data_IF_448280263403
#
_entry.id   IF_448280263403
#
_cell.length_a   1.000
_cell.length_b   1.000
_cell.length_c   1.000
_cell.angle_alpha   90.00
_cell.angle_beta   90.00
_cell.angle_gamma   90.00
#
_symmetry.space_group_name_H-M   'P 1'
#
loop_
_entity.id
_entity.type
_entity.pdbx_description
1 polymer ?
#
# COMPACT_ATOMS: atom_id res chain seq x y z
N UNK A 1 0.39 8.61 -3.72
CA UNK A 1 0.17 8.53 -2.13
C UNK A 1 1.39 8.37 -1.21
N UNK A 2 1.98 7.28 -1.41
CA UNK A 2 2.91 6.71 -0.25
C UNK A 2 3.71 7.85 0.10
N UNK A 3 4.26 8.35 -0.70
CA UNK A 3 5.42 9.51 -0.31
C UNK A 3 5.00 10.23 0.73
N UNK A 4 3.85 10.88 0.39
CA UNK A 4 3.01 11.91 1.28
C UNK A 4 3.35 10.81 2.67
N UNK A 5 2.84 9.56 3.15
CA UNK A 5 2.80 9.25 4.18
C UNK A 5 4.22 8.80 4.68
N UNK A 6 4.93 8.46 3.90
CA UNK A 6 6.72 8.45 4.32
C UNK A 6 7.23 9.77 4.81
N UNK A 7 6.80 10.63 4.26
CA UNK A 7 7.17 12.17 4.86
C UNK A 7 6.90 12.70 5.94
N UNK A 8 5.75 11.87 6.71
CA UNK A 8 5.05 12.13 7.63
C UNK A 8 5.54 11.98 9.29
N UNK A 9 5.21 12.68 10.41
CA UNK A 9 6.72 11.93 11.04
C UNK A 9 6.75 10.67 11.70
N UNK A 10 5.05 10.64 12.18
CA UNK A 10 4.73 9.00 12.51
C UNK A 10 5.22 7.59 11.45
N UNK A 11 4.12 8.36 10.27
CA UNK A 11 4.53 6.61 9.41
C UNK A 11 6.08 6.74 8.71
N UNK A 12 6.47 8.20 8.63
CA UNK A 12 8.21 7.70 8.08
C UNK A 12 9.06 7.31 9.20
N UNK A 13 8.70 7.54 10.75
CA UNK A 13 9.36 6.47 11.44
C UNK A 13 8.73 5.34 11.54
N UNK A 14 8.07 4.71 11.44
CA UNK A 14 7.65 3.36 11.32
C UNK A 14 8.17 2.66 10.17
N UNK A 15 8.01 3.29 9.20
CA UNK A 15 8.22 2.34 7.68
C UNK A 15 10.28 2.08 7.48
N UNK A 16 10.79 3.46 8.70
CA UNK A 16 12.26 3.34 8.72
C UNK A 16 12.60 2.17 9.41
N UNK A 17 11.63 2.20 11.23
CA UNK A 17 12.14 1.27 12.02
C UNK A 17 11.41 -0.55 11.46
N UNK A 18 10.67 -0.48 10.36
CA UNK A 18 10.24 -1.93 9.38
C UNK A 18 11.50 -2.23 8.07
N UNK A 19 12.51 -1.35 8.40
CA UNK A 19 13.69 -1.84 7.19
C UNK A 19 13.53 -0.96 6.09
N UNK A 20 12.75 -0.10 5.86
CA UNK A 20 12.67 1.46 4.25
C UNK A 20 13.30 2.73 4.78
N UNK A 21 14.56 2.94 5.66
CA UNK A 21 14.93 3.86 6.20
C UNK A 21 15.56 4.83 5.17
N UNK A 22 16.57 4.41 4.15
CA UNK A 22 16.89 5.10 2.47
C UNK A 22 15.54 5.03 1.50
N UNK A 23 14.20 4.50 1.46
CA UNK A 23 13.41 5.19 0.50
C UNK A 23 12.62 6.42 1.57
N UNK A 24 12.66 6.65 3.13
CA UNK A 24 11.64 7.26 4.23
C UNK A 24 12.55 8.24 3.58
N UNK A 25 14.18 8.60 4.01
CA UNK A 25 15.09 9.65 4.28
C UNK A 25 15.26 9.95 2.18
N UNK A 26 15.25 9.21 1.20
CA UNK A 26 15.01 10.03 -0.04
C UNK A 26 14.18 10.58 -0.67
N UNK A 27 12.50 10.40 -0.05
CA UNK A 27 11.32 11.00 0.14
C UNK A 27 11.34 12.44 0.81
N UNK A 28 12.05 12.40 1.96
CA UNK A 28 12.08 13.24 2.91
C UNK A 28 12.87 14.38 2.02
N UNK A 29 14.15 14.24 1.27
CA UNK A 29 14.79 14.99 0.70
C UNK A 29 14.75 15.98 -0.78
N UNK A 30 13.57 14.99 -1.23
CA UNK A 30 12.99 15.46 -2.33
C UNK A 30 11.71 16.79 -1.80
N UNK A 31 10.63 16.42 -0.75
CA UNK A 31 9.81 17.19 0.18
C UNK A 31 10.27 18.43 0.45
N UNK A 32 11.56 19.02 0.66
CA UNK A 32 12.49 19.66 1.17
C UNK A 32 12.74 20.77 -0.02
N UNK A 33 12.66 20.08 -1.25
CA UNK A 33 12.72 20.88 -2.80
C UNK A 33 11.18 21.23 -3.25
N UNK A 34 10.45 20.50 -2.86
CA UNK A 34 9.14 20.58 -3.17
C UNK A 34 8.95 19.59 -4.71
N UNK A 35 10.01 18.57 -4.59
CA UNK A 35 9.74 18.03 -5.93
C UNK A 35 8.82 16.48 -5.53
N UNK A 36 7.77 16.34 -6.12
CA UNK A 36 6.86 15.96 -6.31
C UNK A 36 7.25 14.72 -6.85
N UNK A 37 8.07 14.60 -8.14
CA UNK A 37 7.77 13.59 -8.85
C UNK A 37 9.33 12.72 -8.33
N UNK A 38 10.10 13.00 -8.20
CA UNK A 38 10.94 12.67 -7.53
C UNK A 38 11.06 11.84 -5.55
N UNK A 39 9.65 12.27 -5.21
CA UNK A 39 9.64 11.75 -3.79
C UNK A 39 9.05 10.89 -4.27
N UNK A 40 7.66 10.62 -5.19
CA UNK A 40 7.55 9.52 -5.29
C UNK A 40 7.86 8.15 -5.84
N UNK A 41 9.41 8.36 -7.02
CA UNK A 41 10.59 8.28 -7.30
C UNK A 41 11.03 7.18 -6.16
N UNK A 42 11.15 7.98 -5.51
CA UNK A 42 11.80 7.50 -4.25
C UNK A 42 11.35 6.07 -3.39
N UNK A 43 9.99 5.76 -3.83
CA UNK A 43 8.97 4.56 -3.24
C UNK A 43 9.15 3.83 -4.04
N UNK A 44 10.16 2.61 -3.05
CA UNK A 44 10.59 1.48 -4.05
C UNK A 44 9.06 0.21 -4.17
N UNK A 45 9.40 -0.50 -5.05
CA UNK A 45 8.06 -1.68 -5.34
C UNK A 45 8.26 -2.88 -4.25
N UNK A 46 9.28 -2.38 -3.48
CA UNK A 46 9.37 -3.68 -2.14
C UNK A 46 8.61 -2.49 -0.91
N UNK A 47 8.51 -1.28 -1.10
CA UNK A 47 7.76 -0.78 0.32
C UNK A 47 6.43 -0.82 -0.67
N UNK A 48 6.08 -0.44 -1.70
CA UNK A 48 4.66 -0.68 -2.04
C UNK A 48 3.79 -1.85 -1.52
N UNK A 49 4.96 -3.05 -2.30
CA UNK A 49 3.79 -4.31 -1.45
C UNK A 49 4.31 -4.41 -0.27
N UNK A 50 4.90 -4.19 0.46
CA UNK A 50 5.05 -4.28 2.32
C UNK A 50 3.85 -3.63 2.80
N UNK A 51 3.71 -2.44 2.18
CA UNK A 51 2.13 -1.56 2.79
C UNK A 51 0.84 -1.83 2.11
N UNK A 52 0.88 -2.34 0.56
CA UNK A 52 -0.48 -2.43 0.25
C UNK A 52 -0.72 -4.04 -0.32
N UNK A 53 -1.64 -3.73 -1.35
CA UNK A 53 -2.49 -5.02 -1.59
C UNK A 53 -2.25 -4.24 -3.20
N UNK A 54 -1.36 -4.51 -4.13
CA UNK A 54 -1.30 -4.14 -5.15
C UNK A 54 -0.98 -5.23 -6.15
N UNK A 55 -1.43 -5.28 -7.49
CA UNK A 55 -1.75 -6.68 -8.50
C UNK A 55 -2.59 -7.06 -8.96
N UNK A 56 -2.50 -8.40 -9.31
CA UNK A 56 -3.61 -9.21 -9.34
C UNK A 56 -4.09 -9.90 -8.31
N UNK A 57 -5.70 -10.94 -8.41
CA UNK A 57 -6.59 -10.68 -7.64
C UNK A 57 -6.23 -11.95 -6.60
N UNK A 58 -5.50 -12.66 -6.80
CA UNK A 58 -4.74 -13.95 -5.93
C UNK A 58 -3.70 -13.72 -5.26
N UNK A 59 -2.67 -12.65 -5.86
CA UNK A 59 -1.75 -11.81 -5.15
C UNK A 59 -2.47 -11.46 -4.30
N UNK A 60 -3.06 -10.47 -4.37
CA UNK A 60 -4.06 -9.44 -3.31
C UNK A 60 -4.37 -10.35 -2.22
N UNK A 61 -5.31 -11.70 -2.43
CA UNK A 61 -5.66 -12.52 -1.67
C UNK A 61 -4.70 -13.03 -0.37
N UNK A 62 -3.33 -13.60 -1.48
CA UNK A 62 -2.43 -14.34 -0.62
C UNK A 62 -1.75 -13.67 0.67
N UNK A 63 -1.74 -12.04 -0.03
CA UNK A 63 -1.35 -11.34 1.19
C UNK A 63 -2.15 -10.75 2.45
N UNK A 64 -3.48 -10.98 2.18
CA UNK A 64 -4.50 -10.62 3.14
C UNK A 64 -4.66 -11.63 4.13
N UNK A 65 -4.48 -13.16 2.99
CA UNK A 65 -4.40 -14.67 3.94
C UNK A 65 -2.88 -14.23 4.72
N UNK A 66 -2.08 -13.31 4.45
CA UNK A 66 -0.77 -13.69 5.35
C UNK A 66 -1.03 -12.83 6.59
N UNK A 67 -1.81 -11.54 6.09
CA UNK A 67 -1.95 -10.93 7.53
C UNK A 67 -3.31 -11.83 8.41
N UNK A 68 -3.78 -12.60 7.86
CA UNK A 68 -4.76 -13.13 9.20
C UNK A 68 -3.81 -14.36 9.98
N UNK A 69 -3.20 -15.08 9.01
CA UNK A 69 -2.09 -15.97 9.56
C UNK A 69 -1.22 -15.75 10.73
N UNK A 70 -0.65 -13.81 10.73
CA UNK A 70 -0.06 -13.39 11.74
C UNK A 70 -0.85 -12.80 12.85
N UNK A 71 -2.42 -13.39 13.03
CA UNK A 71 -3.09 -13.06 13.92
C UNK A 71 -4.59 -11.78 13.47
N UNK A 72 -4.56 -11.08 12.33
CA UNK A 72 -5.38 -10.50 12.20
C UNK A 72 -6.95 -11.19 11.86
N UNK A 73 -7.72 -10.91 13.19
CA UNK A 73 -9.16 -11.16 12.94
C UNK A 73 -9.94 -10.86 11.81
N UNK A 74 -9.99 -9.29 11.77
CA UNK A 74 -10.91 -8.80 10.89
C UNK A 74 -10.28 -7.86 10.03
N UNK A 75 -9.72 -8.08 8.79
CA UNK A 75 -8.63 -7.16 7.97
C UNK A 75 -9.64 -6.61 6.92
N UNK A 76 -9.77 -4.97 7.28
CA UNK A 76 -10.57 -4.30 6.43
C UNK A 76 -9.97 -3.59 5.47
N UNK A 77 -10.75 -4.15 3.91
CA UNK A 77 -10.00 -3.87 3.11
C UNK A 77 -10.18 -2.20 2.21
N UNK A 78 -9.29 -1.46 1.75
CA UNK A 78 -10.24 -0.28 1.42
C UNK A 78 -9.32 -0.07 0.34
N UNK A 79 -10.34 0.18 -1.07
CA UNK A 79 -9.93 0.52 -2.41
C UNK A 79 -9.57 2.01 -2.24
N UNK A 80 -8.52 1.88 -3.07
CA UNK A 80 -7.49 3.08 -3.48
C UNK A 80 -7.89 3.39 -5.41
N UNK A 81 -8.72 3.95 -5.36
CA UNK A 81 -8.62 4.01 -6.82
C UNK A 81 -7.24 4.71 -7.76
N UNK A 82 -6.48 3.91 -8.71
CA UNK A 82 -5.48 4.23 -9.84
C UNK A 82 -6.20 4.58 -11.15
N UNK A 83 -6.01 5.86 -11.46
CA UNK A 83 -6.71 6.15 -13.06
C UNK A 83 -8.30 5.57 -13.58
N UNK A 84 -8.99 5.05 -12.00
CA UNK A 84 -10.65 4.77 -12.36
C UNK A 84 -11.25 5.46 -11.34
N UNK A 85 -12.75 5.38 -11.59
CA UNK A 85 -13.43 5.80 -10.55
C UNK A 85 -13.64 5.29 -8.77
N UNK A 86 -14.19 6.27 -8.38
CA UNK A 86 -14.49 5.20 -6.95
C UNK A 86 -14.88 4.37 -6.86
N UNK A 87 -16.22 4.16 -7.88
CA UNK A 87 -17.52 2.93 -7.78
C UNK A 87 -16.42 2.05 -7.98
N UNK A 88 -16.46 2.42 -9.72
CA UNK A 88 -15.13 1.05 -10.16
C UNK A 88 -14.44 0.10 -9.15
N UNK A 89 -13.53 1.07 -8.91
CA UNK A 89 -12.45 0.46 -8.12
C UNK A 89 -13.02 -0.47 -6.96
N UNK A 90 -14.27 0.18 -6.10
CA UNK A 90 -14.74 -0.80 -4.93
C UNK A 90 -15.78 -2.11 -5.20
N UNK A 91 -16.52 -1.56 -6.85
CA UNK A 91 -16.88 -3.14 -7.60
C UNK A 91 -15.56 -4.31 -7.64
N UNK A 92 -14.41 -3.74 -8.10
CA UNK A 92 -13.40 -4.67 -8.55
C UNK A 92 -12.67 -5.35 -7.20
N UNK A 93 -13.49 -4.53 -6.37
CA UNK A 93 -12.50 -4.85 -4.89
C UNK A 93 -13.36 -5.97 -4.10
N UNK A 94 -14.55 -5.63 -4.52
CA UNK A 94 -15.92 -6.86 -4.05
C UNK A 94 -15.75 -7.75 -4.66
N UNK A 95 -15.69 -7.72 -6.18
CA UNK A 95 -15.75 -8.90 -7.07
C UNK A 95 -14.39 -9.90 -6.47
N UNK A 96 -12.71 -9.09 -6.20
CA UNK A 96 -11.92 -9.86 -6.20
C UNK A 96 -11.52 -10.71 -4.95
N UNK A 97 -12.59 -10.10 -3.42
CA UNK A 97 -12.77 -10.78 -2.49
C UNK A 97 -13.68 -11.44 -2.16
N UNK A 98 -14.81 -11.54 -2.77
CA UNK A 98 -16.32 -12.00 -2.57
C UNK A 98 -15.92 -13.45 -2.55
N UNK A 99 -16.93 -14.05 -1.26
CA UNK A 99 -16.61 -15.55 -1.38
C UNK A 99 -17.24 -16.41 -2.15
N UNK A 100 -16.14 -17.46 -2.42
CA UNK A 100 -15.81 -18.30 -3.57
C UNK A 100 -17.29 -19.36 -3.05
N UNK A 101 -17.88 -19.51 -4.14
CA UNK A 101 -18.81 -20.80 -3.60
C UNK A 101 -18.11 -21.79 -3.53
N UNK A 102 -17.77 -22.72 -2.28
CA UNK A 102 -17.63 -24.22 -2.19
C UNK A 102 -18.58 -24.76 -3.42
N UNK A 103 -17.66 -25.68 -4.31
CA UNK A 103 -17.63 -26.32 -5.04
C UNK A 103 -18.08 -27.75 -4.25
#
# INVERSE_FOLDING_TARGET
MLARYANLPFYGRMLAASGFRAEVEAVRAAWRTRDVARAEAAVSDALADAVTLAGDPAHCRARLDAYRTAGASLPIVFPNPVGESRAAAVERTLAAFAPRASL
#
